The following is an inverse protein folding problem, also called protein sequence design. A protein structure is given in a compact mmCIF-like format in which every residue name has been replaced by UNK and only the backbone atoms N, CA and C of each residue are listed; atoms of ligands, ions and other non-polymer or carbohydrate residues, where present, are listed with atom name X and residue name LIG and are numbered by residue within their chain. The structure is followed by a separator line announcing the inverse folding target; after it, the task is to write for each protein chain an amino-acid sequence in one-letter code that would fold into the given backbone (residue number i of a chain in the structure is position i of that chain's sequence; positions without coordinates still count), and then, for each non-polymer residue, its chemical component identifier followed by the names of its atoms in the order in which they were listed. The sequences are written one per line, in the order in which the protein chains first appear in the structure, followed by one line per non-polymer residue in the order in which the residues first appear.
data_IF_510594544488
#
_entry.id   IF_510594544488
#
_cell.length_a   1.000
_cell.length_b   1.000
_cell.length_c   1.000
_cell.angle_alpha   90.00
_cell.angle_beta   90.00
_cell.angle_gamma   90.00
#
_symmetry.space_group_name_H-M   'P 1'
#
loop_
_entity.id
_entity.type
_entity.pdbx_description
1 polymer ?
#
# COMPACT_ATOMS: atom_id res chain seq x y z
N UNK A 1 -2.22 9.24 -23.48
CA UNK A 1 -2.87 8.37 -24.66
C UNK A 1 -4.10 7.44 -24.34
N UNK A 2 -4.20 7.18 -23.11
CA UNK A 2 -5.62 6.68 -22.94
C UNK A 2 -6.56 7.39 -22.89
N UNK A 3 -6.65 9.01 -22.72
CA UNK A 3 -7.77 9.54 -23.10
C UNK A 3 -7.70 9.60 -24.58
N UNK A 4 -6.96 9.45 -25.32
CA UNK A 4 -6.68 9.72 -27.42
C UNK A 4 -7.58 8.39 -27.25
N UNK A 5 -7.19 7.32 -27.07
CA UNK A 5 -7.59 6.08 -27.41
C UNK A 5 -9.12 5.43 -26.83
N UNK A 6 -9.25 6.07 -26.03
CA UNK A 6 -10.90 6.58 -25.45
C UNK A 6 -11.72 7.75 -26.35
N UNK A 7 -11.48 8.61 -26.93
CA UNK A 7 -12.13 9.10 -28.05
C UNK A 7 -12.21 10.72 -27.08
N UNK A 8 -11.84 11.30 -26.03
CA UNK A 8 -11.19 12.06 -24.92
C UNK A 8 -11.08 13.47 -25.16
N UNK A 9 -11.38 14.39 -25.29
CA UNK A 9 -10.77 15.78 -25.18
C UNK A 9 -10.76 15.45 -23.83
N UNK A 10 -9.34 16.18 -22.92
CA UNK A 10 -9.02 16.77 -21.83
C UNK A 10 -8.86 18.07 -21.52
N UNK A 11 -8.98 18.58 -20.61
CA UNK A 11 -8.41 19.69 -19.96
C UNK A 11 -7.05 19.61 -19.85
N UNK A 12 -6.59 20.83 -20.40
CA UNK A 12 -4.79 21.11 -19.94
C UNK A 12 -4.83 20.67 -18.22
N UNK A 13 -3.76 19.95 -17.87
CA UNK A 13 -3.35 20.09 -16.41
C UNK A 13 -3.97 18.80 -15.85
N UNK A 14 -5.02 18.07 -16.66
CA UNK A 14 -5.54 16.96 -16.41
C UNK A 14 -4.09 15.25 -15.89
N UNK A 15 -4.44 15.07 -14.61
CA UNK A 15 -3.46 14.39 -14.20
C UNK A 15 -3.54 13.01 -13.45
N UNK A 16 -5.72 13.06 -13.35
CA UNK A 16 -5.91 11.34 -13.12
C UNK A 16 -6.94 11.16 -14.06
N UNK A 17 -7.34 10.24 -14.45
CA UNK A 17 -8.43 9.66 -14.89
C UNK A 17 -8.74 8.51 -14.42
N UNK A 18 -10.36 8.58 -14.19
CA UNK A 18 -10.93 7.40 -13.65
C UNK A 18 -12.29 7.17 -13.96
N UNK A 19 -12.59 6.17 -13.92
CA UNK A 19 -13.66 5.09 -14.75
C UNK A 19 -14.56 4.14 -13.51
N UNK A 20 -15.52 4.10 -13.79
CA UNK A 20 -16.45 2.45 -13.29
C UNK A 20 -16.14 2.05 -13.76
N UNK A 21 -15.72 0.47 -13.15
CA UNK A 21 -15.90 -0.70 -13.97
C UNK A 21 -15.99 -2.22 -13.12
N UNK A 22 -16.42 -3.02 -13.76
CA UNK A 22 -16.35 -4.55 -12.70
C UNK A 22 -15.46 -4.79 -12.25
N UNK A 23 -15.58 -5.45 -11.47
CA UNK A 23 -14.41 -6.20 -10.41
C UNK A 23 -13.70 -6.61 -11.55
N UNK A 24 -13.59 -8.01 -12.22
CA UNK A 24 -12.87 -8.74 -12.87
C UNK A 24 -12.11 -7.71 -14.52
N UNK A 25 -12.54 -6.18 -14.57
CA UNK A 25 -11.67 -5.23 -15.70
C UNK A 25 -10.43 -5.71 -15.45
N UNK A 26 -9.44 -5.87 -16.29
CA UNK A 26 -8.04 -6.32 -16.45
C UNK A 26 -7.71 -4.85 -15.47
N UNK A 27 -8.04 -3.69 -15.63
CA UNK A 27 -7.53 -2.42 -14.59
C UNK A 27 -7.85 -2.59 -13.55
N UNK A 28 -8.62 -3.52 -12.92
CA UNK A 28 -8.82 -3.83 -10.82
C UNK A 28 -7.98 -5.22 -11.03
N UNK A 29 -8.06 -6.05 -11.71
CA UNK A 29 -7.16 -6.88 -11.48
C UNK A 29 -5.49 -6.72 -12.01
N UNK A 30 -5.07 -6.05 -12.56
CA UNK A 30 -3.70 -6.23 -12.98
C UNK A 30 -3.40 -5.00 -12.32
N UNK A 31 -1.94 -4.70 -11.68
CA UNK A 31 -1.50 -3.58 -11.26
C UNK A 31 -1.11 -2.85 -12.74
N UNK A 32 -1.82 -1.55 -12.99
CA UNK A 32 -1.35 -0.19 -13.39
C UNK A 32 -0.77 1.14 -13.21
N UNK A 33 0.45 0.51 -13.56
CA UNK A 33 2.10 1.85 -13.24
C UNK A 33 1.58 3.20 -14.02
N UNK A 34 -0.09 3.41 -13.94
CA UNK A 34 -0.46 4.80 -14.52
C UNK A 34 -1.02 5.80 -13.93
N UNK A 35 -1.72 6.80 -14.28
CA UNK A 35 -2.83 8.00 -13.32
C UNK A 35 -3.85 7.38 -14.25
N UNK A 36 -4.29 6.31 -13.90
CA UNK A 36 -5.92 5.68 -13.77
C UNK A 36 -6.43 4.95 -12.77
N UNK A 37 -7.40 5.53 -12.77
CA UNK A 37 -7.92 4.84 -11.23
C UNK A 37 -9.37 4.02 -11.59
N UNK A 38 -9.71 3.08 -11.56
CA UNK A 38 -10.86 1.77 -11.41
C UNK A 38 -11.52 1.88 -10.68
N UNK A 39 -13.05 2.07 -10.07
CA UNK A 39 -13.70 2.02 -9.28
C UNK A 39 -14.90 0.78 -9.52
N UNK A 40 -14.93 0.35 -8.52
CA UNK A 40 -15.87 -0.58 -8.23
C UNK A 40 -16.84 -0.52 -7.46
N UNK A 41 -18.22 -0.40 -7.42
CA UNK A 41 -19.08 -0.61 -6.76
C UNK A 41 -19.39 -1.85 -5.94
N UNK A 42 -19.65 -1.80 -4.65
CA UNK A 42 -20.03 -3.28 -3.64
C UNK A 42 -21.01 -2.23 -2.74
N UNK A 43 -21.96 -3.83 -2.61
CA UNK A 43 -22.85 -3.65 -1.77
C UNK A 43 -23.03 -3.57 -0.35
N UNK A 44 -22.19 -3.88 -0.21
CA UNK A 44 -21.47 -3.87 1.56
C UNK A 44 -20.27 -3.91 1.93
N UNK A 45 -20.02 -4.24 3.16
CA UNK A 45 -18.13 -4.01 3.75
C UNK A 45 -17.84 -5.11 3.16
N UNK A 46 -18.58 -6.51 3.61
CA UNK A 46 -18.05 -7.81 3.59
C UNK A 46 -17.84 -7.85 1.79
N UNK A 47 -18.22 -7.45 1.17
CA UNK A 47 -18.07 -7.55 -0.41
C UNK A 47 -17.08 -7.02 -0.34
N UNK A 48 -16.64 -5.59 0.18
CA UNK A 48 -15.79 -4.85 -0.36
C UNK A 48 -14.31 -5.18 0.17
N UNK A 49 -14.41 -6.21 1.36
CA UNK A 49 -13.42 -6.63 1.87
C UNK A 49 -12.57 -8.00 1.23
N UNK A 50 -13.73 -8.54 0.23
CA UNK A 50 -13.60 -9.92 0.09
C UNK A 50 -12.92 -9.63 -1.55
N UNK A 51 -13.42 -8.06 -2.08
CA UNK A 51 -13.50 -8.00 -3.79
C UNK A 51 -11.68 -7.65 -3.62
N UNK A 52 -11.13 -6.56 -2.30
CA UNK A 52 -10.24 -6.17 -2.00
C UNK A 52 -8.87 -7.34 -1.82
N UNK A 53 -9.47 -8.14 -1.19
CA UNK A 53 -8.39 -9.83 -0.62
C UNK A 53 -8.02 -10.26 -1.85
N UNK A 54 -9.28 -10.05 -2.95
CA UNK A 54 -9.32 -10.93 -4.14
C UNK A 54 -8.06 -9.93 -5.05
N UNK A 55 -8.08 -8.80 -5.01
CA UNK A 55 -7.40 -7.90 -6.13
C UNK A 55 -5.97 -7.42 -5.52
N UNK A 56 -5.47 -7.90 -4.23
CA UNK A 56 -4.70 -8.05 -3.70
C UNK A 56 -3.86 -8.80 -3.42
N UNK A 57 -4.22 -10.28 -4.20
CA UNK A 57 -3.26 -11.42 -5.37
C UNK A 57 -2.38 -12.28 -3.91
N UNK A 58 -2.44 -11.91 -2.51
CA UNK A 58 -1.68 -12.24 -1.17
C UNK A 58 -0.31 -11.34 -1.44
N UNK A 59 -0.07 -10.32 -2.17
CA UNK A 59 1.19 -9.72 -2.50
C UNK A 59 1.45 -8.97 -0.43
N UNK A 60 0.00 -8.31 -0.15
CA UNK A 60 0.40 -8.17 0.86
C UNK A 60 1.30 -6.67 1.64
N UNK A 61 0.81 -5.68 0.72
CA UNK A 61 1.66 -5.16 -0.06
C UNK A 61 1.22 -3.43 0.59
N UNK A 62 0.04 -2.93 0.38
CA UNK A 62 -0.88 -2.14 0.54
C UNK A 62 -2.00 -1.66 0.20
N UNK A 63 -2.91 -1.46 1.51
CA UNK A 63 -4.21 -1.29 1.79
C UNK A 63 -4.68 0.00 2.44
N UNK A 64 -5.50 0.55 1.95
CA UNK A 64 -6.06 1.90 2.29
C UNK A 64 -7.94 1.93 2.54
N UNK A 65 -7.81 2.61 3.28
CA UNK A 65 -9.52 2.58 3.83
C UNK A 65 -9.61 4.12 4.00
N UNK A 66 -11.26 4.29 4.01
CA UNK A 66 -11.46 5.96 4.09
C UNK A 66 -12.59 5.54 5.08
N UNK A 67 -12.72 5.48 6.01
CA UNK A 67 -13.68 5.41 7.09
C UNK A 67 -14.06 5.64 8.56
N UNK A 68 -14.92 6.06 9.45
CA UNK A 68 -14.77 6.22 10.77
C UNK A 68 -15.11 5.05 11.32
N UNK A 69 -16.15 3.64 10.79
CA UNK A 69 -16.50 2.71 11.47
C UNK A 69 -15.45 2.14 11.88
N UNK A 70 -15.16 1.75 13.49
CA UNK A 70 -14.66 1.07 14.38
C UNK A 70 -14.37 -0.85 13.32
N UNK A 71 -15.05 -1.51 12.86
CA UNK A 71 -15.34 -2.21 12.91
C UNK A 71 -15.67 -2.54 11.41
N UNK A 72 -15.66 -2.04 10.65
CA UNK A 72 -14.81 -2.12 9.17
C UNK A 72 -13.47 -1.74 8.99
N UNK A 73 -12.98 -1.00 10.05
CA UNK A 73 -11.28 -0.73 9.98
C UNK A 73 -10.83 -2.41 10.30
N UNK A 74 -11.10 -2.63 11.64
CA UNK A 74 -10.85 -3.66 11.84
C UNK A 74 -11.08 -5.13 11.27
N UNK A 75 -12.25 -5.27 10.33
CA UNK A 75 -12.68 -5.97 9.18
C UNK A 75 -11.37 -6.42 7.89
N UNK A 76 -11.07 -4.82 7.86
CA UNK A 76 -10.44 -4.57 6.56
C UNK A 76 -8.94 -5.13 6.68
N UNK A 77 -8.57 -4.39 7.91
CA UNK A 77 -7.20 -4.68 8.57
C UNK A 77 -7.13 -5.84 8.44
N UNK A 78 -7.90 -6.80 9.35
CA UNK A 78 -7.22 -8.18 9.76
C UNK A 78 -7.22 -9.19 8.04
N UNK A 79 -8.20 -8.62 7.66
CA UNK A 79 -8.86 -9.09 6.41
C UNK A 79 -7.16 -9.31 5.29
N UNK A 80 -6.84 -8.13 5.23
CA UNK A 80 -5.77 -7.63 4.36
C UNK A 80 -4.66 -7.83 4.55
N UNK A 81 -4.46 -8.12 5.88
CA UNK A 81 -2.79 -7.88 6.55
C UNK A 81 -1.63 -7.48 6.09
N UNK A 82 -1.95 -6.30 5.23
CA UNK A 82 -1.12 -6.33 4.34
C UNK A 82 -0.14 -5.10 5.59
N UNK A 83 1.11 -5.16 4.78
CA UNK A 83 2.61 -4.34 5.49
C UNK A 83 2.31 -2.74 5.68
N UNK A 84 1.38 -2.46 4.88
CA UNK A 84 1.16 -0.73 4.83
C UNK A 84 -0.26 -0.66 5.51
N UNK A 85 -1.24 -0.43 6.53
CA UNK A 85 -2.39 -0.01 6.14
C UNK A 85 -2.32 1.31 6.70
N UNK A 86 -3.38 1.79 5.63
CA UNK A 86 -3.59 3.29 6.18
C UNK A 86 -5.13 3.83 5.86
N UNK A 87 -5.07 4.22 7.16
CA UNK A 87 -6.29 4.88 7.29
C UNK A 87 -6.64 6.60 7.46
N UNK A 88 -7.57 7.04 6.44
CA UNK A 88 -7.85 8.54 6.16
C UNK A 88 -6.95 8.94 5.43
N UNK A 89 -6.30 8.32 4.87
CA UNK A 89 -4.83 9.32 4.31
C UNK A 89 -4.30 8.61 3.10
N UNK A 90 -3.45 9.43 2.33
CA UNK A 90 -2.96 9.12 1.30
C UNK A 90 -1.60 7.68 0.99
N UNK A 91 -1.48 7.19 0.16
CA UNK A 91 -0.49 6.26 0.13
C UNK A 91 0.65 6.86 0.65
N UNK A 92 1.15 7.62 0.34
CA UNK A 92 2.71 8.61 0.89
C UNK A 92 2.47 8.62 2.42
N UNK A 93 1.06 8.63 3.39
CA UNK A 93 1.55 8.70 4.55
C UNK A 93 1.65 7.46 5.02
N UNK A 94 2.00 6.03 4.47
CA UNK A 94 2.22 5.22 5.02
C UNK A 94 3.89 5.04 4.39
N UNK A 95 4.42 5.40 3.24
CA UNK A 95 5.97 5.48 3.62
C UNK A 95 6.12 7.17 4.22
N UNK A 96 5.68 7.19 5.12
CA UNK A 96 6.30 8.34 6.24
C UNK A 96 6.21 9.71 6.10
N UNK A 97 5.97 10.05 5.06
CA UNK A 97 5.62 10.96 3.98
C UNK A 97 3.77 12.08 5.01
N UNK A 98 4.16 12.86 5.83
CA UNK A 98 2.93 13.31 6.76
C UNK A 98 1.94 12.08 7.26
N UNK A 99 2.87 11.09 7.57
CA UNK A 99 2.81 9.78 8.50
C UNK A 99 3.79 9.90 9.71
N UNK A 100 3.27 8.80 10.25
CA UNK A 100 4.42 7.78 11.76
C UNK A 100 5.21 7.42 10.66
N UNK A 101 6.67 7.35 11.56
CA UNK A 101 7.75 6.54 11.23
C UNK A 101 8.72 7.18 10.50
N UNK A 102 9.89 6.22 10.06
CA UNK A 102 10.70 6.58 9.06
C UNK A 102 10.20 7.00 7.28
N UNK A 103 10.94 7.96 6.97
CA UNK A 103 10.40 7.65 5.44
C UNK A 103 11.41 6.73 4.98
N UNK A 104 10.12 6.15 3.99
CA UNK A 104 11.02 4.67 3.53
C UNK A 104 10.25 4.44 2.20
N UNK A 105 10.91 4.37 1.23
CA UNK A 105 10.15 3.43 0.01
C UNK A 105 10.35 2.37 -0.28
N UNK A 106 11.63 1.33 0.41
CA UNK A 106 11.39 0.13 0.37
C UNK A 106 10.20 -0.73 1.25
N UNK A 107 9.54 -1.45 0.78
CA UNK A 107 8.74 -2.58 1.33
C UNK A 107 8.74 -3.78 1.18
N UNK A 108 8.87 -4.44 1.96
CA UNK A 108 9.32 -5.92 2.04
C UNK A 108 8.19 -7.15 2.20
N UNK A 109 7.80 -7.45 1.51
CA UNK A 109 6.25 -8.44 2.18
C UNK A 109 6.51 -9.75 1.39
N UNK A 110 5.84 -10.51 2.05
CA UNK A 110 4.96 -10.58 3.74
C UNK A 110 5.29 -10.69 4.99
N UNK A 111 6.91 -10.95 4.82
CA UNK A 111 7.88 -11.07 5.61
C UNK A 111 8.84 -10.25 6.43
N UNK A 112 9.18 -10.45 7.87
CA UNK A 112 10.18 -9.90 8.11
C UNK A 112 9.71 -8.17 8.20
N UNK A 113 10.75 -7.21 7.80
CA UNK A 113 10.56 -5.46 8.35
C UNK A 113 9.99 -4.98 6.75
N UNK A 114 8.28 -4.64 7.36
CA UNK A 114 7.56 -4.61 5.96
C UNK A 114 8.26 -2.99 5.79
N UNK A 115 8.44 -2.24 6.31
CA UNK A 115 8.93 -0.76 6.00
C UNK A 115 10.78 -1.24 6.45
N UNK A 116 11.15 -0.75 5.43
CA UNK A 116 12.94 -0.50 5.45
C UNK A 116 13.60 0.65 5.75
N UNK A 117 14.61 0.69 6.53
CA UNK A 117 15.30 1.76 6.61
C UNK A 117 16.96 1.72 6.68
N UNK A 118 17.85 2.73 6.72
CA UNK A 118 19.20 1.94 6.70
C UNK A 118 19.65 1.59 7.98
N UNK A 119 18.96 0.93 9.01
CA UNK A 119 19.30 0.17 10.18
C UNK A 119 19.06 -0.93 9.97
N UNK A 120 18.25 -1.22 8.96
CA UNK A 120 17.70 -2.89 8.53
C UNK A 120 18.64 -3.84 7.63
N UNK A 121 19.47 -3.10 7.22
CA UNK A 121 20.31 -3.38 6.09
C UNK A 121 22.25 -3.35 7.42
N UNK A 122 22.10 -3.56 8.51
CA UNK A 122 22.55 -3.27 9.33
C UNK A 122 22.99 -4.80 10.32
N UNK A 123 23.81 -5.12 11.00
CA UNK A 123 23.78 -5.87 11.83
C UNK A 123 24.13 -5.33 13.23
N UNK A 124 23.72 -6.29 14.16
CA UNK A 124 24.16 -6.28 15.46
C UNK A 124 25.26 -6.54 15.91
N UNK A 125 26.26 -5.98 16.10
CA UNK A 125 27.81 -6.81 16.53
C UNK A 125 27.69 -6.98 18.15
N UNK A 126 28.09 -8.05 18.77
CA UNK A 126 28.36 -8.17 20.14
C UNK A 126 30.03 -8.28 20.05
N UNK A 127 30.67 -7.76 21.02
CA UNK A 127 32.09 -7.25 21.35
C UNK A 127 32.04 -8.29 23.23
N UNK A 128 32.85 -8.89 22.99
CA UNK A 128 32.63 -9.52 24.35
C UNK A 128 34.48 -9.75 24.66
N UNK A 129 34.53 -8.95 25.36
CA UNK A 129 36.20 -9.13 26.36
C UNK A 129 36.58 -9.89 27.19
N UNK A 130 37.39 -10.39 27.42
CA UNK A 130 37.86 -11.33 28.67
C UNK A 130 39.13 -11.22 28.61
N UNK A 131 40.01 -10.39 29.95
CA UNK A 131 41.35 -10.30 29.59
C UNK A 131 41.43 -9.45 29.18
N UNK A 132 43.09 -8.79 29.23
CA UNK A 132 43.68 -7.51 28.40
C UNK A 132 43.42 -7.06 26.91
N UNK A 133 42.27 -7.27 26.24
CA UNK A 133 41.97 -6.59 25.28
C UNK A 133 41.56 -5.09 25.45
N UNK A 134 41.98 -4.20 24.89
CA UNK A 134 41.82 -2.90 24.97
C UNK A 134 41.31 -2.59 23.51
N UNK A 135 40.27 -1.20 23.46
CA UNK A 135 39.78 -1.24 22.30
C UNK A 135 39.53 0.26 22.13
N UNK A 136 40.75 1.12 21.94
CA UNK A 136 40.93 2.58 22.08
C UNK A 136 40.48 3.01 20.71
#
# INVERSE_FOLDING_TARGET
MLAKAAGLNLPPGTQLLFAETGADHPFVVEEQMMPFLPITRVKNLEEGVQRSLAAEHGYKHTSIIHSHDLEALTAMGRALDTTLFIKNGPCMAGLGLGGEGYLSYSIATPTGEGVTNPKTFTRVRRCVMVDNLRIY
#
